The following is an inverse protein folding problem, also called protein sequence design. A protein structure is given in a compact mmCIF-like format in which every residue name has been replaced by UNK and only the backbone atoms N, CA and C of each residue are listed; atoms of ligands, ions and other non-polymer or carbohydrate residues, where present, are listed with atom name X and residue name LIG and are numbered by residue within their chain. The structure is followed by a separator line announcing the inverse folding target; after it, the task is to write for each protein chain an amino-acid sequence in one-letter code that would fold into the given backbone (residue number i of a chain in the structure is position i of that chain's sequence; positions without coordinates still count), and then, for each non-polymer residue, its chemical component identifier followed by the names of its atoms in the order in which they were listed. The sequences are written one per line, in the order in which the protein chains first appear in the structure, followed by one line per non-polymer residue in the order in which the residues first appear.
data_IF_204064331793
#
_entry.id   IF_204064331793
#
_cell.length_a   1.000
_cell.length_b   1.000
_cell.length_c   1.000
_cell.angle_alpha   90.00
_cell.angle_beta   90.00
_cell.angle_gamma   90.00
#
_symmetry.space_group_name_H-M   'P 1'
#
loop_
_entity.id
_entity.type
_entity.pdbx_description
1 polymer ?
#
# COMPACT_ATOMS: atom_id res chain seq x y z
N UNK A 1 -28.40 -28.28 5.05
CA UNK A 1 -27.89 -27.99 3.56
C UNK A 1 -26.52 -27.06 3.07
N UNK A 2 -26.27 -28.30 2.59
CA UNK A 2 -24.81 -27.48 1.63
C UNK A 2 -24.94 -25.77 1.15
N UNK A 3 -24.22 -24.77 1.39
CA UNK A 3 -24.13 -23.48 1.04
C UNK A 3 -24.06 -23.78 -0.47
N UNK A 4 -24.80 -23.03 -1.36
CA UNK A 4 -24.42 -23.07 -2.75
C UNK A 4 -23.24 -22.43 -3.15
N UNK A 5 -22.57 -22.83 -4.04
CA UNK A 5 -21.26 -22.25 -4.40
C UNK A 5 -21.40 -20.70 -4.85
N UNK A 6 -22.41 -20.55 -5.36
CA UNK A 6 -22.85 -19.09 -5.70
C UNK A 6 -22.97 -18.13 -4.58
N UNK A 7 -23.85 -18.69 -3.75
CA UNK A 7 -23.91 -17.88 -2.37
C UNK A 7 -22.72 -17.87 -1.57
N UNK A 8 -21.54 -18.77 -1.97
CA UNK A 8 -20.57 -18.72 -1.11
C UNK A 8 -19.59 -17.69 -1.75
N UNK A 9 -19.51 -17.20 -3.09
CA UNK A 9 -19.15 -16.36 -3.96
C UNK A 9 -19.16 -15.13 -3.69
N UNK A 10 -21.14 -15.30 -3.09
CA UNK A 10 -21.56 -13.61 -3.12
C UNK A 10 -21.14 -13.14 -1.96
N UNK A 11 -21.31 -13.74 -0.91
CA UNK A 11 -20.56 -13.54 0.54
C UNK A 11 -19.25 -12.95 0.61
N UNK A 12 -18.35 -13.89 -0.16
CA UNK A 12 -17.17 -14.18 -0.06
C UNK A 12 -16.39 -12.64 -0.88
N UNK A 13 -17.52 -11.67 -1.52
CA UNK A 13 -17.45 -10.32 -2.20
C UNK A 13 -17.68 -9.54 -1.19
N UNK A 14 -18.15 -9.81 0.36
CA UNK A 14 -18.73 -8.91 1.03
C UNK A 14 -17.74 -9.12 2.42
N UNK A 15 -16.70 -9.97 2.01
CA UNK A 15 -15.88 -9.86 3.33
C UNK A 15 -15.91 -11.14 3.72
N UNK A 16 -16.98 -12.10 3.55
CA UNK A 16 -17.05 -13.70 4.48
C UNK A 16 -16.61 -14.53 3.61
N UNK A 17 -15.47 -15.04 4.55
CA UNK A 17 -15.02 -15.95 3.73
C UNK A 17 -14.76 -17.31 4.63
N UNK A 18 -15.31 -18.47 3.61
CA UNK A 18 -16.00 -19.43 3.69
C UNK A 18 -14.78 -20.64 4.67
N UNK A 19 -15.24 -21.26 6.20
CA UNK A 19 -14.08 -21.63 6.76
C UNK A 19 -14.49 -23.20 6.10
N UNK A 20 -13.36 -24.35 5.89
CA UNK A 20 -13.01 -25.75 4.98
C UNK A 20 -13.93 -26.77 5.64
N UNK A 21 -15.13 -27.05 5.32
CA UNK A 21 -15.66 -28.32 6.20
C UNK A 21 -16.84 -27.87 7.09
N UNK A 22 -17.30 -26.41 6.99
CA UNK A 22 -18.02 -25.99 7.58
C UNK A 22 -19.26 -25.27 7.04
N UNK A 23 -20.41 -24.73 8.00
CA UNK A 23 -21.79 -23.62 7.35
C UNK A 23 -20.96 -22.54 7.60
N UNK A 24 -19.38 -22.14 8.78
CA UNK A 24 -19.05 -21.04 9.05
C UNK A 24 -18.38 -19.89 8.33
N UNK A 25 -18.18 -18.88 8.29
CA UNK A 25 -17.25 -17.83 7.76
C UNK A 25 -16.47 -17.15 8.84
N UNK A 26 -15.57 -17.00 8.52
CA UNK A 26 -14.12 -15.81 8.97
C UNK A 26 -14.63 -14.60 8.49
N UNK A 27 -15.47 -13.93 9.06
CA UNK A 27 -15.43 -12.33 8.36
C UNK A 27 -14.37 -11.02 8.30
N UNK A 28 -14.37 -10.54 7.53
CA UNK A 28 -12.87 -9.46 7.33
C UNK A 28 -13.79 -7.93 7.91
N UNK A 29 -13.07 -7.45 8.97
CA UNK A 29 -13.58 -6.10 9.32
C UNK A 29 -12.38 -5.29 8.53
N UNK A 30 -13.05 -3.78 8.06
CA UNK A 30 -12.25 -3.27 7.64
C UNK A 30 -11.65 -2.01 8.71
N UNK A 31 -10.20 -2.18 8.81
CA UNK A 31 -10.10 -1.00 9.39
C UNK A 31 -9.27 0.70 9.39
N UNK A 32 -9.21 1.47 9.80
CA UNK A 32 -8.40 2.15 9.00
C UNK A 32 -7.20 1.96 9.45
N UNK A 33 -6.45 1.38 8.63
CA UNK A 33 -4.55 1.53 8.38
C UNK A 33 -4.79 0.98 9.63
N UNK A 34 -5.36 -0.12 10.31
CA UNK A 34 -4.97 -0.65 11.62
C UNK A 34 -5.51 0.03 13.01
N UNK A 35 -6.37 1.36 12.50
CA UNK A 35 -6.53 2.15 13.60
C UNK A 35 -7.86 1.95 13.71
N UNK A 36 -8.11 1.32 14.91
CA UNK A 36 -9.74 1.77 15.52
C UNK A 36 -10.22 2.46 16.60
N UNK A 37 -11.13 2.77 17.38
CA UNK A 37 -11.28 3.36 18.56
C UNK A 37 -11.96 2.58 19.75
N UNK A 38 -11.71 2.41 21.01
CA UNK A 38 -12.10 2.04 21.60
C UNK A 38 -13.49 1.25 21.69
N UNK A 39 -14.40 1.94 21.10
CA UNK A 39 -15.76 1.89 21.16
C UNK A 39 -16.34 1.13 19.66
N UNK A 40 -15.75 1.21 18.78
CA UNK A 40 -15.16 -0.37 17.52
C UNK A 40 -14.47 -1.12 17.95
N UNK A 41 -13.63 -1.35 18.85
CA UNK A 41 -13.17 -2.72 19.38
C UNK A 41 -13.97 -2.93 20.96
N UNK A 42 -14.72 -2.41 21.07
CA UNK A 42 -15.95 -3.05 22.40
C UNK A 42 -16.92 -3.64 21.67
N UNK A 43 -17.58 -3.00 19.89
CA UNK A 43 -18.10 -4.02 19.20
C UNK A 43 -17.97 -4.97 18.60
N UNK A 44 -16.68 -5.11 18.21
CA UNK A 44 -15.83 -6.27 17.40
C UNK A 44 -16.02 -7.12 18.39
N UNK A 45 -16.09 -6.96 19.57
CA UNK A 45 -15.61 -7.75 20.62
C UNK A 45 -16.84 -8.30 20.72
N UNK A 46 -17.77 -7.59 20.84
CA UNK A 46 -19.50 -8.00 21.10
C UNK A 46 -20.07 -9.57 19.63
N UNK A 47 -19.66 -8.65 18.38
CA UNK A 47 -20.21 -9.36 17.49
C UNK A 47 -19.66 -10.89 17.36
N UNK A 48 -17.93 -10.94 17.76
CA UNK A 48 -17.36 -12.15 18.08
C UNK A 48 -17.45 -12.79 19.11
N UNK A 49 -17.48 -12.88 20.22
CA UNK A 49 -19.02 -13.19 21.09
C UNK A 49 -20.03 -13.61 20.61
N UNK A 50 -21.11 -12.99 20.07
CA UNK A 50 -22.48 -13.03 19.55
C UNK A 50 -22.46 -13.80 18.57
N UNK A 51 -22.07 -13.62 17.63
CA UNK A 51 -22.02 -14.55 16.48
C UNK A 51 -20.98 -15.05 16.10
N UNK A 52 -19.87 -15.05 16.03
CA UNK A 52 -18.94 -16.14 16.20
C UNK A 52 -18.05 -16.68 17.43
N UNK A 53 -17.10 -17.12 17.02
CA UNK A 53 -16.36 -18.55 18.13
C UNK A 53 -16.03 -17.64 19.43
N UNK A 54 -15.79 -16.36 19.48
CA UNK A 54 -15.51 -15.42 20.37
C UNK A 54 -14.01 -15.30 20.47
N UNK A 55 -13.83 -15.70 19.28
CA UNK A 55 -11.99 -14.65 18.76
C UNK A 55 -12.04 -13.79 18.15
N UNK A 56 -11.37 -12.50 18.00
CA UNK A 56 -10.46 -11.69 17.05
C UNK A 56 -9.30 -12.10 16.85
N UNK A 57 -9.25 -11.77 15.49
CA UNK A 57 -7.78 -12.03 14.90
C UNK A 57 -7.17 -11.29 13.98
N UNK A 58 -6.03 -10.85 14.17
CA UNK A 58 -5.62 -9.49 13.05
C UNK A 58 -4.63 -10.25 11.79
N UNK A 59 -5.23 -9.88 10.61
CA UNK A 59 -4.62 -9.85 9.62
C UNK A 59 -3.23 -9.38 9.47
N UNK A 60 -2.36 -9.51 8.29
CA UNK A 60 -0.88 -8.72 7.79
C UNK A 60 -1.16 -7.87 7.33
N UNK A 61 -2.74 -7.21 6.49
CA UNK A 61 -2.86 -6.49 6.20
C UNK A 61 -3.74 -5.20 7.00
N UNK A 62 -3.45 -5.59 8.32
CA UNK A 62 -3.85 -4.75 9.57
C UNK A 62 -5.49 -4.53 9.36
N UNK A 63 -6.18 -5.68 9.17
CA UNK A 63 -7.50 -5.56 9.15
C UNK A 63 -8.24 -6.44 10.21
N UNK A 64 -9.15 -7.08 10.48
CA UNK A 64 -9.79 -7.82 11.47
C UNK A 64 -10.60 -8.88 11.03
N UNK A 65 -10.22 -10.17 11.72
CA UNK A 65 -11.12 -11.52 10.94
C UNK A 65 -11.73 -11.74 12.04
N UNK A 66 -13.49 -11.70 12.17
CA UNK A 66 -14.01 -12.93 13.15
C UNK A 66 -14.36 -13.90 12.87
N UNK A 67 -13.92 -14.92 12.96
CA UNK A 67 -13.70 -16.86 12.68
C UNK A 67 -14.86 -17.68 13.16
N UNK A 68 -15.46 -18.23 12.83
CA UNK A 68 -16.94 -18.77 13.21
C UNK A 68 -18.30 -18.30 12.72
N UNK A 69 -18.56 -17.50 12.14
CA UNK A 69 -19.90 -17.19 11.93
C UNK A 69 -20.52 -17.77 10.93
N UNK A 70 -21.62 -18.10 11.36
CA UNK A 70 -22.81 -18.79 10.53
C UNK A 70 -23.41 -18.37 9.70
N UNK A 71 -23.73 -19.06 8.58
CA UNK A 71 -23.97 -18.29 6.89
C UNK A 71 -25.47 -17.19 7.70
N UNK A 72 -26.61 -17.95 8.33
CA UNK A 72 -27.25 -16.80 8.15
C UNK A 72 -27.47 -15.56 9.31
N UNK A 73 -26.19 -15.38 10.09
CA UNK A 73 -25.97 -14.70 10.80
C UNK A 73 -25.42 -13.32 9.95
N UNK A 74 -24.47 -13.60 8.65
CA UNK A 74 -24.23 -12.66 7.67
C UNK A 74 -24.56 -11.09 8.31
N UNK A 75 -25.85 -11.16 7.20
CA UNK A 75 -26.51 -9.85 7.73
C UNK A 75 -26.38 -9.23 9.38
N UNK A 76 -26.94 -10.20 9.90
CA UNK A 76 -26.73 -9.37 11.75
C UNK A 76 -25.70 -8.96 12.14
N UNK A 77 -24.49 -9.65 11.43
CA UNK A 77 -22.74 -8.74 11.48
C UNK A 77 -22.85 -7.73 11.34
N UNK A 78 -23.17 -7.69 9.98
CA UNK A 78 -23.03 -6.39 9.31
C UNK A 78 -23.76 -5.50 10.07
N UNK A 79 -25.16 -5.73 9.99
CA UNK A 79 -25.79 -4.88 10.76
C UNK A 79 -24.95 -3.88 12.24
N UNK A 80 -24.55 -4.85 12.97
CA UNK A 80 -24.29 -4.16 14.00
C UNK A 80 -23.21 -4.08 14.01
N UNK A 81 -22.18 -4.22 13.23
CA UNK A 81 -20.77 -3.30 12.87
C UNK A 81 -20.89 -1.93 12.35
N UNK A 82 -21.95 -1.90 11.71
CA UNK A 82 -22.38 -0.81 11.21
C UNK A 82 -22.85 0.50 12.15
N UNK A 83 -22.92 -0.15 13.17
CA UNK A 83 -23.50 1.05 14.48
C UNK A 83 -22.30 1.87 15.03
N UNK A 84 -21.24 1.31 14.46
CA UNK A 84 -19.70 2.06 14.80
C UNK A 84 -18.98 2.56 13.39
N UNK A 85 -20.00 2.52 12.44
CA UNK A 85 -19.36 2.77 11.46
C UNK A 85 -18.26 1.57 10.87
N UNK A 86 -18.38 0.55 11.05
CA UNK A 86 -17.37 -0.44 10.58
C UNK A 86 -17.96 -0.99 9.33
N UNK A 87 -17.37 -1.66 8.32
CA UNK A 87 -17.65 -1.86 6.97
C UNK A 87 -16.83 -3.40 7.40
N UNK A 88 -17.50 -4.78 6.53
CA UNK A 88 -16.76 -6.23 6.30
C UNK A 88 -16.49 -6.24 4.82
N UNK A 89 -14.88 -6.35 4.30
CA UNK A 89 -15.03 -6.34 3.12
C UNK A 89 -13.74 -6.75 2.66
N UNK A 90 -12.84 -5.95 1.76
CA UNK A 90 -11.44 -6.12 1.45
C UNK A 90 -10.76 -7.33 0.80
N UNK A 91 -11.77 -8.32 0.14
CA UNK A 91 -11.63 -9.42 -0.45
C UNK A 91 -12.05 -9.35 -2.46
N UNK A 92 -11.57 -10.11 -3.13
CA UNK A 92 -12.22 -10.19 -4.29
C UNK A 92 -10.17 -9.27 -5.33
N UNK A 93 -11.19 -9.57 -6.46
CA UNK A 93 -10.12 -9.11 -7.71
C UNK A 93 -10.20 -7.30 -7.86
N UNK A 94 -9.85 -6.58 -6.76
CA UNK A 94 -10.72 -5.32 -6.45
C UNK A 94 -9.23 -4.47 -5.96
N UNK A 95 -8.95 -2.90 -5.58
CA UNK A 95 -8.41 -2.51 -4.48
C UNK A 95 -8.51 -3.22 -3.61
N UNK A 96 -7.41 -3.69 -2.64
CA UNK A 96 -7.77 -4.00 -1.30
C UNK A 96 -7.74 -2.63 -0.23
N UNK A 97 -7.66 -2.69 1.32
CA UNK A 97 -7.53 -1.94 2.49
C UNK A 97 -6.12 -1.79 2.04
N UNK A 98 -6.32 -0.21 2.19
CA UNK A 98 -4.76 0.55 2.33
C UNK A 98 -3.95 0.14 3.74
N UNK A 99 -3.10 -0.26 3.25
CA UNK A 99 -2.33 -0.52 5.08
C UNK A 99 -1.24 0.69 5.11
N UNK A 100 -0.77 1.18 6.35
CA UNK A 100 0.01 2.51 6.22
C UNK A 100 0.99 2.45 7.66
N UNK A 101 2.35 2.44 8.15
CA UNK A 101 2.57 2.15 9.25
C UNK A 101 2.42 3.69 10.11
N UNK A 102 2.77 3.82 11.35
CA UNK A 102 2.70 4.55 12.06
C UNK A 102 3.45 6.13 11.94
N UNK A 103 3.76 6.40 11.12
CA UNK A 103 4.73 7.17 10.99
C UNK A 103 4.12 8.71 11.08
N UNK A 104 3.31 9.03 11.27
CA UNK A 104 2.92 10.07 11.48
C UNK A 104 3.06 10.59 13.27
N UNK A 105 3.29 9.65 14.12
CA UNK A 105 3.71 9.36 15.24
C UNK A 105 5.17 8.88 15.65
N UNK A 106 6.09 8.49 14.42
CA UNK A 106 7.30 7.83 14.58
C UNK A 106 8.28 8.98 14.39
N UNK A 107 9.09 8.65 15.46
CA UNK A 107 11.03 9.69 15.16
C UNK A 107 11.27 9.84 13.91
N UNK A 108 11.50 8.45 12.58
CA UNK A 108 11.95 8.10 11.61
C UNK A 108 11.06 8.81 10.53
N UNK A 109 9.50 9.24 11.32
CA UNK A 109 8.84 9.41 10.01
C UNK A 109 8.86 10.33 9.44
N UNK A 110 8.82 10.87 7.76
CA UNK A 110 8.86 11.58 7.05
C UNK A 110 7.71 12.45 6.59
N UNK A 111 6.68 11.70 6.65
CA UNK A 111 4.93 11.85 6.22
C UNK A 111 4.30 11.57 7.10
N UNK A 112 3.22 11.96 7.29
CA UNK A 112 1.98 11.72 7.84
C UNK A 112 1.31 10.21 6.80
N UNK A 113 1.71 9.30 7.60
CA UNK A 113 1.63 8.49 6.97
C UNK A 113 -0.12 7.87 7.33
N UNK A 114 -0.92 8.31 8.04
CA UNK A 114 -2.62 7.74 8.40
C UNK A 114 -3.15 8.56 7.97
N UNK A 115 -2.47 10.42 7.54
CA UNK A 115 -3.26 11.05 6.61
C UNK A 115 -3.90 10.57 5.03
N UNK A 116 -2.27 10.52 4.75
CA UNK A 116 -2.32 9.85 3.65
C UNK A 116 -2.60 8.65 3.19
N UNK A 117 -2.35 7.67 4.11
CA UNK A 117 -3.42 6.43 3.58
C UNK A 117 -5.10 6.47 4.01
N UNK A 118 -5.54 7.25 4.76
CA UNK A 118 -6.91 7.98 4.72
C UNK A 118 -7.63 8.17 3.20
N UNK A 119 -6.44 9.18 3.02
CA UNK A 119 -6.94 9.83 1.73
C UNK A 119 -6.96 8.78 0.40
N UNK A 120 -5.94 8.03 0.38
CA UNK A 120 -5.60 6.92 -0.23
C UNK A 120 -6.90 5.53 -0.29
N UNK A 121 -7.33 5.28 0.90
CA UNK A 121 -8.37 4.90 0.83
C UNK A 121 -9.64 4.65 0.50
N UNK A 122 -10.03 5.98 0.55
CA UNK A 122 -11.17 6.95 0.34
C UNK A 122 -11.39 6.92 -1.05
N UNK A 123 -10.17 7.71 -1.25
CA UNK A 123 -10.33 7.62 -3.12
C UNK A 123 -10.60 6.27 -4.14
N UNK A 124 -9.37 5.14 -3.49
CA UNK A 124 -9.39 4.37 -4.52
C UNK A 124 -9.38 2.91 -3.70
N UNK A 125 -9.86 2.86 -2.49
CA UNK A 125 -10.25 1.86 -2.11
C UNK A 125 -12.10 1.95 -2.26
N UNK A 126 -12.67 2.67 -1.50
CA UNK A 126 -14.00 3.31 -1.58
C UNK A 126 -14.02 3.44 -2.64
N UNK A 127 -14.08 4.44 -3.60
CA UNK A 127 -14.07 5.11 -4.78
C UNK A 127 -14.30 3.98 -5.71
N UNK A 128 -13.23 3.11 -5.83
CA UNK A 128 -12.98 1.86 -6.97
C UNK A 128 -13.62 0.63 -6.65
N UNK A 129 -14.54 0.56 -5.07
CA UNK A 129 -15.16 -0.54 -4.53
C UNK A 129 -15.92 -1.29 -5.51
N UNK A 130 -16.78 -0.39 -6.84
CA UNK A 130 -17.45 -1.06 -7.50
C UNK A 130 -16.10 -1.39 -9.08
N UNK A 131 -15.28 -1.37 -9.31
CA UNK A 131 -13.99 -1.50 -10.30
C UNK A 131 -13.88 -2.85 -9.71
N UNK A 132 -13.83 -3.81 -11.16
CA UNK A 132 -13.39 -4.87 -10.85
C UNK A 132 -12.31 -4.84 -11.74
N UNK A 133 -11.06 -5.40 -11.49
CA UNK A 133 -9.52 -5.66 -11.60
C UNK A 133 -9.35 -7.01 -11.84
N UNK A 134 -7.97 -7.32 -12.92
CA UNK A 134 -7.61 -8.74 -13.45
C UNK A 134 -7.35 -9.40 -11.76
N UNK A 135 -7.18 -9.01 -11.07
CA UNK A 135 -6.79 -10.16 -9.81
C UNK A 135 -6.83 -8.67 -9.06
N UNK A 136 -6.75 -9.06 -7.06
CA UNK A 136 -5.99 -7.87 -6.10
C UNK A 136 -5.13 -6.96 -6.73
N UNK A 137 -5.82 -5.69 -6.15
CA UNK A 137 -4.54 -4.70 -6.23
C UNK A 137 -4.34 -4.03 -4.52
N UNK A 138 -3.14 -4.27 -4.05
CA UNK A 138 -2.75 -3.85 -2.64
C UNK A 138 -1.78 -2.40 -3.08
N UNK A 139 -2.12 -1.51 -1.92
CA UNK A 139 -1.59 -0.11 -1.85
C UNK A 139 -0.89 -0.15 -0.22
N UNK A 140 0.34 0.27 -0.03
CA UNK A 140 0.75 0.37 1.09
C UNK A 140 1.76 1.83 1.37
N UNK A 141 1.46 2.42 1.98
CA UNK A 141 1.85 3.83 2.69
C UNK A 141 3.19 3.22 4.29
N UNK A 142 4.65 3.70 3.52
CA UNK A 142 5.42 3.80 4.34
C UNK A 142 6.16 5.01 4.94
N UNK A 143 6.29 5.56 5.92
CA UNK A 143 6.39 6.75 6.30
C UNK A 143 8.19 7.17 6.28
N UNK A 144 9.25 6.25 5.66
CA UNK A 144 10.40 6.41 5.73
C UNK A 144 10.62 5.39 5.32
N UNK A 145 12.14 4.96 4.50
CA UNK A 145 12.76 4.01 3.87
C UNK A 145 13.14 2.83 4.92
N UNK A 146 12.73 2.90 6.25
CA UNK A 146 12.73 1.49 7.45
C UNK A 146 11.98 0.63 7.20
N UNK A 147 10.75 1.16 5.30
CA UNK A 147 10.32 -0.07 5.27
C UNK A 147 9.14 -0.91 6.21
N UNK A 148 8.92 -0.20 7.26
CA UNK A 148 8.04 -1.23 8.28
C UNK A 148 6.75 -1.87 8.12
N UNK A 149 6.34 -1.70 7.01
CA UNK A 149 4.94 -2.20 6.81
C UNK A 149 5.20 -3.11 5.13
N UNK A 150 6.63 -2.66 4.42
CA UNK A 150 7.13 -3.60 3.63
C UNK A 150 6.33 -2.57 2.74
N UNK A 151 6.36 -1.56 2.11
CA UNK A 151 5.49 -1.24 1.02
C UNK A 151 6.08 -1.59 -0.62
N UNK A 152 7.25 -2.00 -0.56
CA UNK A 152 8.35 -2.52 -1.44
C UNK A 152 7.38 -3.81 -2.09
N UNK A 153 6.86 -4.42 -1.46
CA UNK A 153 5.81 -5.94 -1.53
C UNK A 153 4.74 -5.65 -1.53
N UNK A 154 3.82 -4.73 -2.14
CA UNK A 154 2.74 -4.30 -2.47
C UNK A 154 2.68 -4.03 -4.01
N UNK A 155 1.61 -4.40 -4.85
CA UNK A 155 1.25 -4.11 -6.18
C UNK A 155 1.59 -2.46 -6.23
N UNK A 156 1.32 -1.74 -5.55
CA UNK A 156 1.70 -0.27 -5.27
C UNK A 156 2.30 0.18 -3.62
N UNK A 157 3.63 0.67 -3.52
CA UNK A 157 4.29 0.86 -2.36
C UNK A 157 4.35 3.11 -2.27
N UNK A 158 3.96 3.35 -1.21
CA UNK A 158 4.71 4.84 -1.48
C UNK A 158 5.63 4.67 0.39
N UNK A 159 7.15 5.18 -0.43
CA UNK A 159 7.97 5.48 0.55
C UNK A 159 8.14 7.01 0.68
N UNK A 160 7.99 7.60 2.01
CA UNK A 160 8.36 8.96 2.68
C UNK A 160 9.84 8.75 1.91
N UNK A 161 10.21 9.80 1.72
CA UNK A 161 11.84 10.06 1.10
C UNK A 161 12.06 11.79 1.96
N UNK A 162 13.21 12.10 2.12
CA UNK A 162 13.92 13.46 2.23
C UNK A 162 15.63 13.35 1.74
N UNK A 163 15.23 14.01 0.94
CA UNK A 163 16.35 14.11 -0.34
C UNK A 163 17.06 15.31 0.21
N UNK A 164 18.85 14.68 0.76
CA UNK A 164 19.11 15.72 1.28
C UNK A 164 19.95 16.73 -0.11
N UNK A 165 19.63 17.42 0.12
CA UNK A 165 20.49 19.27 -0.67
C UNK A 165 21.86 19.19 -0.41
N UNK A 166 22.56 18.64 -1.14
CA UNK A 166 24.68 18.53 -0.79
C UNK A 166 24.84 19.58 -1.25
N UNK A 167 25.68 20.79 -0.77
CA UNK A 167 26.87 21.94 -1.35
C UNK A 167 27.93 21.36 -0.89
N UNK A 168 28.66 21.17 -2.36
CA UNK A 168 30.07 20.66 -2.32
C UNK A 168 31.18 21.76 -2.04
N UNK A 169 30.66 23.28 -1.99
CA UNK A 169 31.22 24.23 -1.88
C UNK A 169 31.41 24.60 -0.60
N UNK A 170 30.47 24.34 0.46
CA UNK A 170 30.52 24.34 1.83
C UNK A 170 30.75 22.98 2.85
N UNK A 171 31.85 22.10 1.75
CA UNK A 171 32.54 20.88 2.70
C UNK A 171 33.95 20.83 2.71
N UNK A 172 34.05 21.23 4.51
CA UNK A 172 35.61 21.38 4.21
C UNK A 172 36.36 20.08 4.84
N UNK A 173 35.93 19.74 4.25
CA UNK A 173 36.51 18.13 3.93
C UNK A 173 36.91 17.07 5.50
N UNK A 174 36.43 17.44 6.11
CA UNK A 174 36.56 17.08 7.84
C UNK A 174 37.14 15.78 7.93
N UNK A 175 38.45 15.28 8.85
CA UNK A 175 38.67 14.13 9.44
C UNK A 175 38.11 13.21 9.83
N UNK A 176 36.99 13.55 10.58
CA UNK A 176 35.83 13.26 11.18
C UNK A 176 34.13 13.46 10.48
N UNK A 177 33.91 13.14 9.35
CA UNK A 177 32.75 13.61 8.83
C UNK A 177 31.33 12.99 9.42
N UNK A 178 30.70 14.24 10.30
CA UNK A 178 29.48 13.83 10.80
C UNK A 178 28.59 13.11 9.53
N UNK A 179 28.29 13.29 8.32
CA UNK A 179 27.62 12.72 7.56
C UNK A 179 27.54 11.47 7.50
N UNK A 180 29.26 11.41 7.44
CA UNK A 180 29.58 9.89 7.08
C UNK A 180 29.19 8.88 7.90
N UNK A 181 29.49 9.70 9.51
CA UNK A 181 29.38 8.92 10.52
C UNK A 181 27.60 8.90 10.89
N UNK A 182 26.80 9.46 10.60
CA UNK A 182 25.49 9.01 10.89
C UNK A 182 24.78 8.37 9.26
N UNK A 183 25.78 8.46 8.23
CA UNK A 183 24.76 7.43 7.46
C UNK A 183 24.64 5.74 7.28
N UNK A 184 23.57 5.66 7.56
CA UNK A 184 23.13 3.87 7.70
C UNK A 184 23.77 3.24 6.60
N UNK A 185 23.28 3.71 5.60
CA UNK A 185 23.72 3.31 3.87
C UNK A 185 25.09 3.24 3.80
N UNK A 186 25.86 3.90 4.60
CA UNK A 186 27.18 4.20 4.24
C UNK A 186 27.35 4.83 2.14
N UNK A 187 26.21 5.57 2.34
CA UNK A 187 26.75 5.94 0.88
C UNK A 187 26.83 6.99 0.96
N UNK A 188 27.56 7.75 2.15
CA UNK A 188 27.82 9.64 2.14
C UNK A 188 29.62 8.92 3.03
N UNK A 189 30.39 9.36 1.67
CA UNK A 189 32.00 8.87 1.65
C UNK A 189 32.40 10.28 1.90
N UNK A 190 34.17 10.71 2.46
CA UNK A 190 35.26 11.57 2.57
C UNK A 190 36.00 11.32 1.30
N UNK A 191 36.50 11.73 0.25
CA UNK A 191 37.19 10.93 -0.77
C UNK A 191 38.12 12.15 -0.96
N UNK A 192 39.07 12.51 -0.58
CA UNK A 192 39.70 13.27 -1.76
C UNK A 192 39.64 14.43 -0.54
N UNK A 193 39.18 14.38 0.30
CA UNK A 193 38.64 15.91 1.09
C UNK A 193 37.82 16.45 0.83
N UNK A 194 36.75 15.86 0.20
CA UNK A 194 35.72 16.35 -0.42
C UNK A 194 34.86 15.11 0.28
N UNK A 195 33.33 15.36 0.86
CA UNK A 195 32.23 14.75 1.14
C UNK A 195 31.55 13.75 -0.18
N UNK A 196 31.60 12.57 -0.83
CA UNK A 196 30.74 12.04 -2.05
C UNK A 196 29.53 11.43 -1.39
N UNK A 197 28.31 11.24 -2.69
CA UNK A 197 26.83 10.80 -2.10
C UNK A 197 26.79 9.89 -2.71
N UNK A 198 26.95 8.93 -3.01
CA UNK A 198 26.43 7.38 -3.70
C UNK A 198 25.01 7.45 -4.21
N UNK A 199 24.56 8.21 -5.23
CA UNK A 199 23.45 8.19 -5.27
C UNK A 199 22.32 6.78 -5.68
N UNK A 200 23.51 6.00 -5.96
CA UNK A 200 22.29 4.40 -5.92
C UNK A 200 22.67 3.42 -4.95
N UNK A 201 23.20 4.13 -3.53
CA UNK A 201 23.45 3.10 -2.09
C UNK A 201 22.41 4.43 -1.67
N UNK A 202 22.05 5.60 -1.55
CA UNK A 202 21.37 6.34 -0.90
C UNK A 202 20.27 5.80 -0.90
N UNK A 203 19.50 5.62 0.22
CA UNK A 203 17.55 4.91 0.14
C UNK A 203 16.84 6.56 0.91
N UNK A 204 17.74 7.91 0.70
CA UNK A 204 16.71 8.96 0.91
C UNK A 204 16.08 9.70 2.14
N UNK A 205 17.13 8.83 3.20
CA UNK A 205 16.53 8.76 4.65
C UNK A 205 16.31 10.41 5.38
N UNK A 206 17.52 10.99 4.61
CA UNK A 206 17.09 12.31 5.63
C UNK A 206 18.24 12.21 7.00
N UNK A 207 18.64 11.28 7.07
CA UNK A 207 19.15 11.24 8.52
C UNK A 207 20.81 12.28 8.30
N UNK A 208 21.13 13.02 7.44
CA UNK A 208 22.31 13.43 6.94
C UNK A 208 21.76 15.19 7.29
N UNK A 209 20.95 15.05 7.03
CA UNK A 209 20.40 16.67 6.82
C UNK A 209 20.62 17.11 8.07
N UNK A 210 21.14 18.41 8.00
CA UNK A 210 21.35 19.47 9.37
C UNK A 210 22.50 18.75 10.39
N UNK A 211 23.16 17.73 9.87
CA UNK A 211 24.45 17.40 10.57
C UNK A 211 25.73 17.72 10.36
N UNK A 212 25.85 18.41 9.18
CA UNK A 212 27.29 19.15 8.94
C UNK A 212 26.70 20.28 9.62
N UNK A 213 28.33 20.67 10.14
CA UNK A 213 28.86 21.76 11.25
C UNK A 213 29.25 23.30 10.25
N UNK A 214 29.61 22.63 8.84
CA UNK A 214 29.49 24.07 7.92
C UNK A 214 28.49 23.75 7.04
N UNK A 215 27.42 23.34 7.41
CA UNK A 215 26.10 23.46 6.61
C UNK A 215 25.95 22.82 4.88
N UNK A 216 26.66 22.51 4.19
CA UNK A 216 26.87 21.66 3.42
C UNK A 216 25.68 20.39 3.07
N UNK A 217 25.58 19.91 4.36
CA UNK A 217 23.36 19.29 3.90
C UNK A 217 22.89 20.46 5.14
N UNK A 218 22.27 21.50 4.80
CA UNK A 218 21.50 21.96 5.60
C UNK A 218 19.93 21.86 5.56
N UNK A 219 19.83 21.29 4.34
CA UNK A 219 18.15 20.80 4.02
C UNK A 219 18.05 19.94 3.06
N UNK A 220 16.85 19.51 2.68
CA UNK A 220 16.62 18.84 1.69
C UNK A 220 15.08 18.76 1.09
N UNK A 221 15.06 18.19 0.22
CA UNK A 221 13.90 18.05 -0.84
C UNK A 221 12.72 16.53 0.19
N UNK A 222 11.29 17.11 0.72
CA UNK A 222 10.77 16.04 1.31
C UNK A 222 9.80 15.29 0.16
N UNK A 223 9.52 14.16 0.00
CA UNK A 223 8.64 13.66 -0.89
C UNK A 223 8.40 12.14 -1.00
N UNK A 224 8.09 11.66 -2.19
CA UNK A 224 7.94 10.03 -1.99
C UNK A 224 8.61 9.61 -2.83
N UNK A 225 8.96 8.28 -2.50
CA UNK A 225 9.07 7.31 -3.40
C UNK A 225 8.14 6.31 -3.78
N UNK A 226 7.60 5.90 -4.97
CA UNK A 226 6.82 4.88 -5.60
C UNK A 226 7.31 4.01 -6.06
N UNK A 227 6.65 2.83 -5.69
CA UNK A 227 7.70 1.31 -5.78
C UNK A 227 6.30 0.43 -6.74
N UNK A 228 6.55 -0.01 -7.65
CA UNK A 228 5.45 -0.59 -8.46
C UNK A 228 5.62 -2.12 -8.53
N UNK A 229 4.75 -2.92 -8.73
CA UNK A 229 4.87 -4.33 -9.21
C UNK A 229 5.27 -5.24 -8.22
N UNK A 230 5.37 -5.00 -6.74
CA UNK A 230 5.86 -5.62 -5.59
C UNK A 230 4.72 -6.85 -5.24
N UNK A 231 4.85 -7.55 -4.77
CA UNK A 231 4.28 -9.00 -4.26
C UNK A 231 4.84 -10.20 -3.57
N UNK A 232 3.94 -10.56 -2.82
CA UNK A 232 4.25 -11.31 -1.81
C UNK A 232 3.22 -12.63 -1.56
N UNK A 233 3.67 -13.65 -1.81
CA UNK A 233 3.15 -15.21 -2.01
C UNK A 233 3.88 -15.82 -2.17
N UNK A 234 2.94 -17.34 -2.98
CA UNK A 234 4.08 -18.44 -3.34
C UNK A 234 4.58 -17.91 -4.39
N UNK A 235 4.40 -16.52 -4.97
CA UNK A 235 5.97 -16.17 -6.09
C UNK A 235 6.28 -14.51 -4.96
N UNK A 236 7.89 -13.84 -4.75
CA UNK A 236 7.63 -12.86 -4.47
C UNK A 236 8.57 -12.11 -5.28
N UNK A 237 8.27 -10.95 -5.12
CA UNK A 237 8.79 -9.91 -6.29
C UNK A 237 9.01 -8.48 -5.27
N UNK A 238 9.87 -7.90 -5.37
CA UNK A 238 10.34 -6.25 -4.30
C UNK A 238 9.50 -5.82 -6.17
N UNK A 239 8.85 -4.67 -5.46
CA UNK A 239 8.56 -3.29 -6.16
C UNK A 239 9.83 -2.34 -7.06
N UNK A 240 9.47 -1.95 -8.00
CA UNK A 240 10.79 -1.17 -9.05
C UNK A 240 10.26 0.34 -8.76
N UNK A 241 11.32 0.98 -7.89
CA UNK A 241 10.79 1.91 -7.63
C UNK A 241 11.17 3.10 -9.23
N UNK A 242 9.72 3.49 -9.71
CA UNK A 242 9.63 5.07 -10.07
C UNK A 242 11.51 5.74 -10.11
N UNK A 243 11.65 6.56 -11.72
CA UNK A 243 12.93 7.23 -10.99
C UNK A 243 12.82 8.79 -10.64
N UNK A 244 11.02 9.12 -10.41
CA UNK A 244 10.83 10.52 -10.46
C UNK A 244 10.70 10.14 -8.15
N UNK A 245 11.29 11.41 -7.64
CA UNK A 245 10.64 11.73 -6.50
C UNK A 245 9.83 12.63 -6.70
N UNK A 246 8.10 12.34 -6.29
CA UNK A 246 6.88 13.30 -6.33
C UNK A 246 7.23 14.15 -5.15
N UNK A 247 6.57 15.65 -4.91
CA UNK A 247 6.97 16.42 -3.96
C UNK A 247 5.41 16.74 -3.31
N UNK A 248 4.43 16.42 -4.15
CA UNK A 248 3.34 16.54 -3.45
C UNK A 248 2.16 15.26 -3.79
N UNK A 249 1.41 15.20 -2.97
CA UNK A 249 0.10 14.40 -2.63
C UNK A 249 -0.29 13.83 -3.45
N UNK A 250 -1.05 14.85 -4.57
CA UNK A 250 -1.61 14.78 -5.88
C UNK A 250 -0.94 14.06 -6.89
N UNK A 251 0.21 14.24 -7.13
CA UNK A 251 1.11 13.64 -7.99
C UNK A 251 1.21 12.07 -7.58
N UNK A 252 1.11 12.15 -6.32
CA UNK A 252 0.95 10.34 -6.20
C UNK A 252 -0.46 10.25 -6.00
N UNK A 253 -1.30 10.25 -5.60
CA UNK A 253 -2.51 10.24 -6.37
C UNK A 253 -3.27 9.33 -7.98
N UNK A 254 -2.59 10.88 -8.77
CA UNK A 254 -2.35 10.55 -9.89
C UNK A 254 -2.07 9.26 -10.33
N UNK A 255 -0.47 8.82 -9.79
CA UNK A 255 0.13 7.93 -9.90
C UNK A 255 -0.81 6.28 -9.96
N UNK A 256 -0.92 6.51 -8.46
CA UNK A 256 -1.98 5.45 -8.18
C UNK A 256 -3.38 4.97 -8.73
N UNK A 257 -3.72 6.10 -9.59
CA UNK A 257 -5.28 6.26 -9.88
C UNK A 257 -4.48 5.41 -11.64
N UNK A 258 -3.57 6.32 -11.92
CA UNK A 258 -3.09 5.52 -13.44
C UNK A 258 -2.65 4.21 -13.43
N UNK A 259 -1.67 3.88 -12.29
CA UNK A 259 -1.50 2.23 -12.21
C UNK A 259 -2.86 1.69 -11.85
N UNK A 260 -4.27 1.46 -11.37
CA UNK A 260 -5.26 1.05 -11.48
C UNK A 260 -5.94 0.68 -12.42
N UNK A 261 -5.67 2.17 -13.50
CA UNK A 261 -6.21 2.13 -14.67
C UNK A 261 -5.40 1.37 -15.74
N UNK A 262 -4.29 1.21 -15.53
CA UNK A 262 -3.23 0.25 -16.47
C UNK A 262 -3.42 -1.30 -15.80
N UNK A 263 -3.35 -1.46 -15.17
CA UNK A 263 -3.43 -2.32 -14.69
C UNK A 263 -5.07 -3.15 -15.35
N UNK A 264 -6.25 -2.59 -15.04
CA UNK A 264 -7.41 -2.81 -15.44
C UNK A 264 -7.77 -3.08 -16.99
N UNK A 265 -6.32 -2.17 -17.58
CA UNK A 265 -6.45 -2.11 -19.09
C UNK A 265 -6.69 -3.41 -19.59
N UNK A 266 -4.59 -3.39 -19.28
CA UNK A 266 -3.99 -3.87 -19.98
C UNK A 266 -3.90 -5.44 -19.00
N UNK A 267 -3.94 -5.68 -18.07
CA UNK A 267 -3.69 -7.04 -17.20
C UNK A 267 -4.50 -7.93 -17.74
N UNK A 268 -4.64 -9.14 -17.69
CA UNK A 268 -5.05 -10.01 -18.04
C UNK A 268 -5.44 -10.81 -16.85
N UNK A 269 -6.83 -11.44 -17.19
CA UNK A 269 -7.75 -12.05 -15.49
C UNK A 269 -7.20 -13.15 -15.17
N UNK A 270 -6.91 -13.09 -13.90
CA UNK A 270 -5.75 -13.90 -12.96
C UNK A 270 -4.32 -13.43 -12.71
N UNK A 271 -3.92 -12.59 -13.72
CA UNK A 271 -2.92 -11.97 -13.30
C UNK A 271 -2.35 -11.06 -12.34
N UNK A 272 -1.36 -10.87 -11.76
CA UNK A 272 -1.12 -9.73 -11.07
C UNK A 272 -0.38 -8.82 -11.73
N UNK A 273 -0.11 -7.61 -11.01
CA UNK A 273 -0.18 -6.72 -10.90
C UNK A 273 2.03 -6.63 -12.36
N UNK A 274 2.81 -7.34 -11.05
CA UNK A 274 3.97 -7.60 -11.48
C UNK A 274 4.30 -8.70 -12.74
N UNK A 275 3.36 -9.10 -12.98
CA UNK A 275 3.36 -9.90 -14.13
C UNK A 275 3.07 -8.77 -15.06
N UNK A 276 2.11 -8.04 -15.13
CA UNK A 276 1.75 -7.41 -16.15
C UNK A 276 2.51 -6.35 -16.47
N UNK A 277 3.02 -5.76 -15.06
CA UNK A 277 5.00 -5.14 -15.30
C UNK A 277 5.74 -5.55 -16.48
N UNK A 278 6.16 -6.84 -15.77
CA UNK A 278 6.97 -8.07 -16.38
C UNK A 278 7.06 -7.95 -18.09
N UNK A 279 5.05 -8.48 -18.49
CA UNK A 279 5.10 -8.58 -19.21
C UNK A 279 5.14 -7.50 -20.30
N UNK A 280 4.98 -6.00 -20.11
CA UNK A 280 4.75 -4.88 -21.07
C UNK A 280 6.09 -4.16 -20.73
N UNK A 281 7.24 -4.48 -20.04
CA UNK A 281 8.25 -3.85 -19.95
C UNK A 281 7.85 -2.57 -18.74
N UNK A 282 9.12 -2.42 -18.11
CA UNK A 282 8.94 -1.46 -16.98
C UNK A 282 9.14 0.14 -17.60
N UNK A 283 9.87 -0.14 -18.39
CA UNK A 283 9.98 1.63 -19.00
C UNK A 283 8.87 1.86 -19.69
N UNK A 284 8.40 1.43 -19.91
CA UNK A 284 6.80 1.73 -20.84
C UNK A 284 5.61 2.11 -20.05
N UNK A 285 5.75 0.88 -18.93
CA UNK A 285 4.79 1.25 -17.53
C UNK A 285 5.33 2.61 -17.29
N UNK A 286 6.42 3.05 -16.87
CA UNK A 286 6.85 4.21 -15.77
C UNK A 286 6.38 5.02 -17.05
N UNK A 287 6.50 5.09 -18.26
CA UNK A 287 6.22 5.83 -19.39
C UNK A 287 4.49 6.46 -19.05
N UNK A 288 4.31 5.31 -19.31
CA UNK A 288 2.45 5.57 -19.10
C UNK A 288 1.99 6.72 -17.68
N UNK A 289 2.41 6.04 -16.52
CA UNK A 289 2.36 6.59 -15.23
C UNK A 289 2.93 7.84 -15.07
N UNK A 290 3.78 8.20 -15.95
CA UNK A 290 4.19 9.85 -15.83
C UNK A 290 3.41 10.86 -17.15
N UNK A 291 3.24 9.81 -17.27
CA UNK A 291 2.11 10.29 -19.21
C UNK A 291 0.97 11.10 -18.27
N UNK A 292 -0.48 11.32 -19.26
CA UNK A 292 -1.49 12.04 -18.40
C UNK A 292 -2.68 10.89 -19.54
N UNK A 293 -2.30 10.21 -20.68
CA UNK A 293 -3.31 9.41 -21.46
C UNK A 293 -4.35 8.44 -20.24
N UNK A 294 -3.99 7.78 -19.14
CA UNK A 294 -4.51 6.78 -18.78
C UNK A 294 -5.46 7.61 -18.40
N UNK A 295 -5.34 8.72 -17.68
CA UNK A 295 -6.29 9.51 -16.93
C UNK A 295 -7.68 10.33 -17.92
N UNK A 296 -7.07 10.84 -19.10
CA UNK A 296 -7.83 11.22 -20.07
C UNK A 296 -8.98 10.44 -20.87
N UNK A 297 -8.55 9.21 -20.70
CA UNK A 297 -9.07 7.81 -20.87
C UNK A 297 -10.19 6.71 -20.16
N UNK A 298 -9.99 7.53 -18.68
CA UNK A 298 -10.58 7.13 -17.72
C UNK A 298 -11.75 6.41 -17.77
N UNK A 299 -12.66 7.05 -18.31
CA UNK A 299 -13.92 6.42 -18.47
C UNK A 299 -13.97 5.25 -19.42
N UNK A 300 -13.47 5.69 -20.54
CA UNK A 300 -13.37 4.89 -21.65
C UNK A 300 -13.14 3.23 -20.80
N UNK A 301 -11.72 3.34 -19.65
CA UNK A 301 -10.90 2.21 -19.24
C UNK A 301 -12.18 1.69 -18.31
N UNK A 302 -12.56 2.18 -17.72
CA UNK A 302 -13.77 1.72 -16.49
C UNK A 302 -15.06 0.94 -17.47
N UNK A 303 -15.05 1.63 -18.48
CA UNK A 303 -16.36 1.03 -18.79
C UNK A 303 -16.04 -0.09 -19.78
N UNK A 304 -14.68 -0.41 -20.08
CA UNK A 304 -14.37 -1.78 -21.05
C UNK A 304 -14.38 -3.14 -20.32
N UNK A 305 -14.36 -4.12 -20.99
CA UNK A 305 -14.63 -5.64 -20.42
C UNK A 305 -12.92 -5.90 -20.28
N UNK A 306 -13.09 -6.37 -19.21
CA UNK A 306 -11.77 -7.00 -18.95
C UNK A 306 -11.37 -8.20 -20.11
N UNK A 307 -9.50 -8.13 -20.22
CA UNK A 307 -9.31 -9.35 -20.82
C UNK A 307 -9.50 -10.65 -20.48
N UNK A 308 -10.28 -11.37 -20.79
CA UNK A 308 -10.99 -12.42 -20.43
C UNK A 308 -9.83 -13.32 -20.80
N UNK A 309 -8.97 -14.07 -20.13
CA UNK A 309 -7.65 -15.58 -20.52
C UNK A 309 -9.08 -16.56 -19.70
N UNK A 310 -8.81 -17.53 -20.29
CA UNK A 310 -9.24 -18.64 -19.31
C UNK A 310 -8.65 -19.02 -18.33
N UNK A 311 -8.71 -19.01 -17.35
CA UNK A 311 -8.22 -19.04 -16.12
C UNK A 311 -9.16 -18.85 -14.54
N UNK A 312 -8.44 -19.66 -14.05
CA UNK A 312 -9.85 -19.67 -12.61
C UNK A 312 -9.76 -18.57 -11.61
N UNK A 313 -10.91 -17.40 -11.55
CA UNK A 313 -10.69 -15.95 -10.56
C UNK A 313 -10.72 -17.07 -9.10
N UNK A 314 -10.02 -16.04 -8.61
CA UNK A 314 -9.94 -16.46 -7.41
C UNK A 314 -11.50 -15.84 -6.87
#
# INVERSE_FOLDING_TARGET
MAIDAAEIKRVKAMGFLHNKGTENFSVRVITKMGAISAEQNRVISEVAEKYGNGKVTFTSRLTVELPGVHFDNIEAVRAHLATVDLMTGGTGSKVRPVVACKGTVCNYGLQDTQALGEEIHERFFNGYSGVRLPHKFKIAVGGCPNNCVKPDLNDLGIIGQYVPNYDSDLCSGCKKCAIETVCPMKAAKVVDGVLEINKELCNNCGLCVGKCHFDAIEDGIKGFKIYIGGRWGKLTAHGIPLRKVFTTKEEAFDVIEKAILLFREQGKTGERFSTTIERIGFENVEAQLLGNELLERKQEILDAQLHLVGGATC
#
